data_IF_152418701073
#
_entry.id   IF_152418701073
#
_cell.length_a   1.000
_cell.length_b   1.000
_cell.length_c   1.000
_cell.angle_alpha   90.00
_cell.angle_beta   90.00
_cell.angle_gamma   90.00
#
_symmetry.space_group_name_H-M   'P 1'
#
loop_
_entity.id
_entity.type
_entity.pdbx_description
1 polymer ?
#
# COMPACT_ATOMS: atom_id res chain seq x y z
N UNK A 1 6.06 17.06 -18.38
CA UNK A 1 6.21 15.66 -17.61
C UNK A 1 7.64 15.69 -16.73
N UNK A 2 7.39 16.48 -15.48
CA UNK A 2 8.39 16.61 -14.67
C UNK A 2 8.78 15.31 -13.96
N UNK A 3 10.09 14.74 -14.54
CA UNK A 3 10.69 14.00 -14.35
C UNK A 3 11.21 14.24 -12.46
N UNK A 4 10.99 14.07 -11.69
CA UNK A 4 11.37 14.44 -10.05
C UNK A 4 12.17 13.20 -9.55
N UNK A 5 13.76 13.25 -9.65
CA UNK A 5 14.73 12.30 -9.23
C UNK A 5 14.06 11.81 -7.93
N UNK A 6 14.20 10.19 -7.87
CA UNK A 6 14.04 9.10 -6.69
C UNK A 6 14.51 9.53 -5.56
N UNK A 7 14.24 10.79 -4.54
CA UNK A 7 14.35 11.10 -3.28
C UNK A 7 13.59 10.30 -2.62
N UNK A 8 14.60 9.11 -1.84
CA UNK A 8 13.52 8.40 -0.90
C UNK A 8 12.76 7.94 -1.07
N UNK A 9 12.21 6.38 -1.42
CA UNK A 9 10.99 6.08 -2.24
C UNK A 9 9.80 6.78 -1.03
N UNK A 10 8.39 7.67 -1.46
CA UNK A 10 7.60 7.71 -0.28
C UNK A 10 6.45 6.48 -0.31
N UNK A 11 7.08 5.88 0.85
CA UNK A 11 6.07 4.97 0.89
C UNK A 11 4.95 5.16 1.75
N UNK A 12 3.42 4.43 1.13
CA UNK A 12 2.56 5.00 2.39
C UNK A 12 2.23 3.66 3.16
N UNK A 13 1.51 4.50 4.63
CA UNK A 13 1.54 3.06 5.47
C UNK A 13 0.53 2.02 5.02
N UNK A 14 0.79 0.81 5.08
CA UNK A 14 -0.04 -0.33 4.67
C UNK A 14 -1.48 0.10 5.98
N UNK A 15 -0.96 -0.25 6.62
CA UNK A 15 -1.77 -0.34 8.19
C UNK A 15 -3.30 1.00 8.17
N UNK A 16 -2.46 1.72 7.98
CA UNK A 16 -3.63 3.13 7.60
C UNK A 16 -4.09 2.93 6.12
N UNK A 17 -3.49 2.67 5.02
CA UNK A 17 -4.18 2.60 4.08
C UNK A 17 -5.66 1.65 3.82
N UNK A 18 -5.52 0.48 4.76
CA UNK A 18 -6.11 -0.61 4.86
C UNK A 18 -7.47 -0.25 5.65
N UNK A 19 -7.46 0.78 6.07
CA UNK A 19 -8.63 2.02 6.51
C UNK A 19 -8.87 2.97 5.63
N UNK A 20 -8.35 2.77 4.25
CA UNK A 20 -9.14 4.09 3.64
C UNK A 20 -8.09 5.36 3.75
N UNK A 21 -7.35 5.31 4.95
CA UNK A 21 -6.44 6.29 5.49
C UNK A 21 -4.83 6.87 4.46
N UNK A 22 -4.74 7.42 3.17
CA UNK A 22 -3.51 7.68 3.06
C UNK A 22 -2.56 8.60 3.96
N UNK A 23 -1.52 7.67 4.62
CA UNK A 23 -0.52 8.82 5.33
C UNK A 23 0.75 8.09 4.57
N UNK A 24 1.64 8.92 4.43
CA UNK A 24 3.18 9.04 3.77
C UNK A 24 4.05 8.62 5.18
N UNK A 25 4.82 7.51 4.99
CA UNK A 25 5.56 7.37 6.26
C UNK A 25 6.65 8.13 6.19
N UNK A 26 7.07 8.03 7.46
CA UNK A 26 8.67 9.39 7.79
C UNK A 26 9.64 8.11 7.81
N UNK A 27 10.63 8.60 7.55
CA UNK A 27 11.95 7.51 7.19
C UNK A 27 12.81 8.08 8.08
N UNK A 28 13.45 7.28 8.96
CA UNK A 28 14.54 7.55 10.18
C UNK A 28 15.54 6.46 10.06
N UNK A 29 16.78 6.53 10.53
CA UNK A 29 17.77 5.18 10.40
C UNK A 29 17.46 4.02 9.71
N UNK A 30 17.18 4.16 8.55
CA UNK A 30 16.71 3.00 7.45
C UNK A 30 15.22 2.41 8.06
N UNK A 31 14.58 3.01 8.67
CA UNK A 31 13.23 2.18 9.07
C UNK A 31 11.94 3.47 8.69
N UNK A 32 10.84 3.04 8.47
CA UNK A 32 9.46 3.49 8.11
C UNK A 32 8.90 3.35 9.03
N UNK A 33 8.17 4.97 9.29
CA UNK A 33 7.20 4.82 11.04
C UNK A 33 5.94 5.55 10.50
N UNK A 34 5.08 5.20 11.06
CA UNK A 34 3.80 5.61 10.66
C UNK A 34 3.19 6.73 11.92
N UNK A 35 3.35 8.50 11.56
CA UNK A 35 2.87 9.08 12.51
C UNK A 35 1.33 8.96 13.53
N UNK A 36 0.54 8.32 12.75
CA UNK A 36 -0.86 8.05 12.59
C UNK A 36 -1.25 6.69 13.24
N UNK A 37 -1.01 5.63 13.52
CA UNK A 37 -1.01 4.37 13.52
C UNK A 37 0.03 3.79 14.62
N UNK A 38 1.16 4.32 14.83
CA UNK A 38 2.58 3.82 15.35
C UNK A 38 3.19 2.32 14.53
N UNK A 39 2.96 2.38 14.03
CA UNK A 39 3.62 1.47 12.52
C UNK A 39 4.59 1.43 12.58
N UNK A 40 5.24 0.59 12.41
CA UNK A 40 6.95 0.72 12.18
C UNK A 40 7.02 -0.71 11.31
N UNK A 41 8.31 -0.67 10.06
CA UNK A 41 8.84 -1.69 9.39
C UNK A 41 9.80 -1.05 8.65
N UNK A 42 10.29 -2.23 8.11
CA UNK A 42 11.80 -1.88 7.26
C UNK A 42 11.07 -1.87 5.45
N UNK A 43 11.65 -1.09 4.53
CA UNK A 43 11.12 -1.09 3.24
C UNK A 43 10.40 -2.08 2.63
N UNK A 44 10.82 -3.52 3.13
CA UNK A 44 10.49 -4.80 2.71
C UNK A 44 9.05 -5.43 3.18
N UNK A 45 8.97 -5.05 4.57
CA UNK A 45 7.79 -5.62 5.22
C UNK A 45 6.62 -4.49 4.38
N UNK A 46 7.13 -3.19 4.40
CA UNK A 46 5.76 -2.33 3.58
C UNK A 46 5.31 -2.59 2.15
N UNK A 47 6.58 -3.22 1.47
CA UNK A 47 6.55 -3.87 0.01
C UNK A 47 5.25 -4.80 0.19
N UNK A 48 6.00 -5.75 1.10
CA UNK A 48 5.37 -6.78 1.27
C UNK A 48 3.94 -7.05 1.85
N UNK A 49 3.46 -6.08 2.81
CA UNK A 49 1.94 -5.42 2.75
C UNK A 49 1.56 -5.04 1.92
N UNK A 50 1.70 -4.13 1.11
CA UNK A 50 1.37 -3.50 0.12
C UNK A 50 1.13 -4.55 -1.12
N UNK A 51 1.72 -5.58 -1.39
CA UNK A 51 1.01 -6.84 -2.34
C UNK A 51 0.57 -7.85 -1.56
N UNK A 52 0.33 -7.67 -0.63
CA UNK A 52 -1.01 -8.49 0.15
C UNK A 52 -2.21 -7.93 -0.33
N UNK A 53 -2.16 -6.24 0.12
CA UNK A 53 -3.34 -5.95 -0.11
C UNK A 53 -3.55 -5.78 -1.53
N UNK A 54 -3.10 -5.48 -2.51
CA UNK A 54 -3.25 -5.84 -3.61
C UNK A 54 -3.57 -6.85 -3.97
N UNK A 55 -3.31 -8.14 -3.86
CA UNK A 55 -4.10 -9.86 -4.11
C UNK A 55 -5.05 -9.85 -3.67
N UNK A 56 -5.76 -8.96 -2.74
CA UNK A 56 -7.00 -8.87 -2.55
C UNK A 56 -7.82 -8.35 -3.37
N UNK A 57 -7.41 -6.95 -4.21
CA UNK A 57 -8.20 -6.35 -5.50
C UNK A 57 -7.61 -6.32 -6.69
N UNK A 58 -7.56 -7.96 -6.82
CA UNK A 58 -7.09 -8.56 -8.32
C UNK A 58 -8.06 -8.37 -9.43
N UNK A 59 -9.63 -8.47 -8.79
CA UNK A 59 -10.69 -8.06 -9.77
C UNK A 59 -11.19 -6.53 -9.47
N UNK A 60 -10.58 -5.80 -9.02
CA UNK A 60 -11.12 -4.17 -9.01
C UNK A 60 -11.53 -3.59 -10.33
N UNK A 61 -11.10 -3.76 -11.31
CA UNK A 61 -11.36 -3.56 -12.30
C UNK A 61 -12.63 -4.37 -13.37
N UNK A 62 -13.07 -5.77 -12.89
CA UNK A 62 -13.51 -5.88 -13.46
C UNK A 62 -15.25 -6.21 -12.66
N UNK A 63 -16.12 -5.77 -13.19
CA UNK A 63 -17.40 -5.88 -12.87
C UNK A 63 -18.05 -7.48 -12.57
N UNK A 64 -18.49 -8.06 -11.57
CA UNK A 64 -19.15 -8.93 -11.45
C UNK A 64 -20.21 -9.38 -11.19
N UNK A 65 -21.36 -9.56 -12.13
CA UNK A 65 -22.77 -9.83 -11.54
C UNK A 65 -22.93 -11.40 -11.07
N UNK A 66 -24.06 -11.37 -11.11
CA UNK A 66 -24.28 -12.79 -10.38
C UNK A 66 -23.95 -14.04 -11.54
N UNK A 67 -24.03 -13.85 -12.82
CA UNK A 67 -23.30 -14.76 -13.51
C UNK A 67 -22.08 -15.18 -13.56
N UNK A 68 -21.29 -14.05 -13.33
CA UNK A 68 -19.63 -13.83 -13.70
C UNK A 68 -19.44 -14.62 -12.16
N UNK A 69 -19.92 -14.97 -10.64
CA UNK A 69 -19.39 -15.26 -9.58
C UNK A 69 -18.48 -16.88 -10.05
N UNK A 70 -19.76 -17.36 -10.72
CA UNK A 70 -19.12 -18.86 -10.94
C UNK A 70 -17.73 -19.22 -11.67
N UNK A 71 -17.25 -17.82 -12.45
CA UNK A 71 -15.99 -17.96 -13.29
C UNK A 71 -15.16 -17.20 -12.84
N UNK A 72 -15.09 -16.72 -11.56
CA UNK A 72 -13.91 -16.35 -10.70
C UNK A 72 -13.07 -16.84 -10.20
#
# INVERSE_FOLDING_TARGET
MRQTEPDVATLRCPVCFDREIDVLLMHRDERYYCVKCSYRGDADDVRTRHRHSRSKFVNRTRRIDLGGIETL
#
